data_IF_762283345768
#
_entry.id   IF_762283345768
#
_cell.length_a   1.000
_cell.length_b   1.000
_cell.length_c   1.000
_cell.angle_alpha   90.00
_cell.angle_beta   90.00
_cell.angle_gamma   90.00
#
_symmetry.space_group_name_H-M   'P 1'
#
loop_
_entity.id
_entity.type
_entity.pdbx_description
1 polymer ?
#
# COMPACT_ATOMS: atom_id res chain seq x y z
N UNK A 1 16.67 -56.76 -41.54
CA UNK A 1 15.65 -55.47 -41.18
C UNK A 1 14.73 -55.54 -40.20
N UNK A 2 14.63 -55.66 -39.43
CA UNK A 2 13.60 -56.00 -38.22
C UNK A 2 12.70 -54.27 -38.30
N UNK A 3 11.67 -54.30 -38.54
CA UNK A 3 10.60 -52.69 -38.53
C UNK A 3 10.32 -52.49 -36.63
N UNK A 4 10.96 -51.61 -36.35
CA UNK A 4 10.41 -51.34 -35.19
C UNK A 4 9.18 -50.15 -35.10
N UNK A 5 8.21 -51.06 -35.24
CA UNK A 5 7.15 -50.25 -35.56
C UNK A 5 6.23 -50.70 -34.18
N UNK A 6 6.47 -49.81 -32.62
CA UNK A 6 5.68 -50.24 -31.71
C UNK A 6 3.95 -50.31 -32.32
N UNK A 7 3.50 -50.60 -30.99
CA UNK A 7 1.70 -50.77 -30.94
C UNK A 7 0.99 -49.80 -31.63
N UNK A 8 -0.03 -49.57 -32.74
CA UNK A 8 -0.60 -48.10 -32.70
C UNK A 8 -1.43 -47.44 -31.45
N UNK A 9 -0.67 -46.46 -31.17
CA UNK A 9 -1.40 -45.50 -29.62
C UNK A 9 -2.78 -45.67 -30.37
N UNK A 10 -4.08 -46.55 -28.95
CA UNK A 10 -5.05 -45.90 -29.08
C UNK A 10 -5.46 -45.19 -29.18
N UNK A 11 -6.49 -44.56 -30.40
CA UNK A 11 -7.11 -43.12 -30.55
C UNK A 11 -7.75 -42.78 -28.76
N UNK A 12 -7.47 -42.28 -28.16
CA UNK A 12 -8.09 -41.56 -26.59
C UNK A 12 -9.60 -41.13 -26.93
N UNK A 13 -10.41 -42.44 -26.55
CA UNK A 13 -11.79 -41.93 -26.77
C UNK A 13 -12.06 -40.64 -26.06
N UNK A 14 -12.84 -40.06 -26.40
CA UNK A 14 -12.88 -39.03 -26.17
C UNK A 14 -13.73 -38.50 -25.01
N UNK A 15 -12.99 -38.63 -23.92
CA UNK A 15 -13.20 -38.15 -22.51
C UNK A 15 -13.54 -36.48 -22.17
N UNK A 16 -14.58 -36.32 -23.40
CA UNK A 16 -14.92 -34.99 -23.14
C UNK A 16 -16.72 -34.90 -22.89
N UNK A 17 -17.23 -35.61 -22.08
CA UNK A 17 -18.98 -35.27 -21.33
C UNK A 17 -18.45 -34.02 -20.74
N UNK A 18 -18.68 -33.29 -21.01
CA UNK A 18 -19.16 -31.64 -21.00
C UNK A 18 -20.42 -31.40 -19.84
N UNK A 19 -20.91 -30.59 -19.25
CA UNK A 19 -21.91 -30.45 -18.71
C UNK A 19 -22.76 -30.30 -19.49
N UNK A 20 -24.27 -31.10 -19.90
CA UNK A 20 -24.88 -30.69 -20.58
C UNK A 20 -26.09 -29.51 -20.30
N UNK A 21 -26.07 -29.18 -18.77
CA UNK A 21 -27.07 -28.18 -18.43
C UNK A 21 -26.39 -26.53 -19.28
N UNK A 22 -27.77 -26.22 -19.46
CA UNK A 22 -27.68 -25.05 -20.55
C UNK A 22 -28.78 -24.23 -20.29
N UNK A 23 -28.30 -22.68 -20.44
CA UNK A 23 -29.57 -22.00 -20.12
C UNK A 23 -29.80 -21.09 -21.60
N UNK A 24 -30.93 -20.76 -21.82
CA UNK A 24 -31.26 -19.96 -23.59
C UNK A 24 -32.14 -18.98 -23.30
N UNK A 25 -31.46 -17.38 -24.09
CA UNK A 25 -32.00 -16.69 -23.65
C UNK A 25 -32.45 -15.74 -24.61
N UNK A 26 -33.74 -15.52 -25.04
CA UNK A 26 -33.80 -14.59 -26.08
C UNK A 26 -34.69 -13.37 -25.58
N UNK A 27 -34.08 -11.99 -26.49
CA UNK A 27 -35.35 -10.98 -26.29
C UNK A 27 -36.05 -10.96 -26.63
N UNK A 28 -37.39 -10.92 -26.35
CA UNK A 28 -38.95 -11.08 -26.54
C UNK A 28 -38.80 -9.58 -27.91
N UNK A 29 -40.18 -9.53 -28.77
CA UNK A 29 -40.53 -8.63 -29.61
C UNK A 29 -40.64 -7.34 -28.24
N UNK A 30 -40.73 -7.22 -27.19
CA UNK A 30 -40.66 -6.11 -25.94
C UNK A 30 -39.74 -5.79 -25.47
N UNK A 31 -38.31 -5.93 -26.19
CA UNK A 31 -37.08 -6.12 -25.88
C UNK A 31 -36.68 -6.40 -24.18
N UNK A 32 -37.73 -7.04 -23.44
CA UNK A 32 -37.26 -8.32 -22.25
C UNK A 32 -36.49 -9.48 -22.71
N UNK A 33 -35.56 -9.70 -21.72
CA UNK A 33 -34.80 -10.68 -21.55
C UNK A 33 -35.75 -12.07 -21.26
N UNK A 34 -36.01 -13.01 -22.14
CA UNK A 34 -36.96 -14.37 -21.51
C UNK A 34 -36.12 -15.30 -21.80
N UNK A 35 -35.93 -16.39 -20.48
CA UNK A 35 -35.49 -17.70 -20.63
C UNK A 35 -36.54 -18.19 -21.68
N UNK A 36 -35.99 -19.15 -22.30
CA UNK A 36 -36.73 -19.90 -23.61
C UNK A 36 -36.50 -20.96 -23.31
N UNK A 37 -35.32 -22.20 -23.16
CA UNK A 37 -34.87 -23.12 -22.94
C UNK A 37 -33.48 -23.05 -21.79
N UNK A 38 -34.77 -23.94 -20.84
CA UNK A 38 -33.34 -24.09 -19.26
C UNK A 38 -33.18 -25.21 -19.08
N UNK A 39 -32.03 -26.26 -19.25
CA UNK A 39 -31.98 -27.61 -19.00
C UNK A 39 -31.06 -27.98 -17.48
N UNK A 40 -31.52 -28.20 -16.64
CA UNK A 40 -31.28 -28.13 -15.14
C UNK A 40 -30.24 -29.23 -15.55
N UNK A 41 -30.66 -30.56 -16.44
CA UNK A 41 -29.45 -31.64 -15.63
C UNK A 41 -28.00 -31.56 -15.90
N UNK A 42 -27.60 -31.98 -15.00
CA UNK A 42 -25.90 -32.15 -14.87
C UNK A 42 -25.61 -33.69 -15.69
N UNK A 43 -24.18 -33.84 -16.48
CA UNK A 43 -24.06 -35.14 -16.26
C UNK A 43 -22.99 -35.27 -15.53
N UNK A 44 -22.78 -34.34 -14.33
CA UNK A 44 -22.18 -34.70 -12.67
C UNK A 44 -22.89 -33.75 -11.71
N UNK A 45 -22.77 -34.63 -10.53
CA UNK A 45 -23.19 -34.29 -9.12
C UNK A 45 -22.91 -32.47 -8.88
N UNK A 46 -24.21 -32.45 -9.14
CA UNK A 46 -23.79 -30.76 -8.01
C UNK A 46 -23.15 -30.95 -6.85
N UNK A 47 -22.05 -30.87 -7.13
CA UNK A 47 -21.47 -30.67 -5.82
C UNK A 47 -21.98 -29.28 -4.95
N UNK A 48 -22.36 -29.44 -3.97
CA UNK A 48 -23.03 -28.29 -3.23
C UNK A 48 -21.52 -27.31 -3.26
N UNK A 49 -21.02 -26.12 -4.14
CA UNK A 49 -20.00 -25.36 -3.27
C UNK A 49 -21.28 -24.71 -1.81
N UNK A 50 -20.96 -25.73 -1.24
CA UNK A 50 -21.37 -25.38 0.36
C UNK A 50 -20.51 -23.83 0.47
N UNK A 51 -21.31 -22.75 0.46
CA UNK A 51 -21.05 -21.53 0.44
C UNK A 51 -19.47 -21.03 1.02
N UNK A 52 -18.54 -21.36 -0.12
CA UNK A 52 -17.06 -20.61 0.50
C UNK A 52 -17.54 -19.05 0.69
N UNK A 53 -18.61 -18.78 1.19
CA UNK A 53 -19.08 -17.29 1.69
C UNK A 53 -18.88 -17.22 3.37
N UNK A 54 -18.71 -17.94 3.87
CA UNK A 54 -18.99 -17.67 5.61
C UNK A 54 -18.13 -18.36 6.60
N UNK A 55 -16.93 -17.92 7.24
CA UNK A 55 -16.51 -18.80 8.30
C UNK A 55 -14.83 -19.34 7.91
N UNK A 56 -14.14 -18.77 7.03
CA UNK A 56 -12.74 -18.63 6.97
C UNK A 56 -12.22 -17.48 6.71
N UNK A 57 -11.94 -16.45 7.87
CA UNK A 57 -11.00 -15.97 7.17
C UNK A 57 -9.74 -16.44 6.42
N UNK A 58 -9.69 -15.97 5.29
CA UNK A 58 -8.45 -16.70 4.95
C UNK A 58 -7.41 -16.29 5.46
N UNK A 59 -5.75 -17.27 5.53
CA UNK A 59 -4.75 -17.17 6.28
C UNK A 59 -4.19 -15.58 5.59
N UNK A 60 -4.78 -15.26 4.65
CA UNK A 60 -3.91 -13.83 3.77
C UNK A 60 -4.94 -12.48 4.70
N UNK A 61 -6.15 -12.96 5.16
CA UNK A 61 -6.58 -11.74 6.06
C UNK A 61 -6.49 -11.91 7.04
N UNK A 62 -6.03 -12.84 7.68
CA UNK A 62 -5.05 -12.56 9.31
C UNK A 62 -3.76 -12.12 9.00
N UNK A 63 -3.26 -12.57 7.63
CA UNK A 63 -1.74 -11.61 7.82
C UNK A 63 -2.12 -10.60 7.30
N UNK A 64 -2.92 -9.95 6.36
CA UNK A 64 -3.01 -8.60 6.62
C UNK A 64 -3.50 -7.99 7.55
N UNK A 65 -4.36 -8.33 8.30
CA UNK A 65 -4.30 -7.55 9.63
C UNK A 65 -3.57 -7.32 10.26
N UNK A 66 -2.21 -8.35 10.80
CA UNK A 66 -1.31 -8.64 11.21
C UNK A 66 -0.40 -7.72 10.92
N UNK A 67 0.12 -7.56 9.72
CA UNK A 67 0.99 -6.00 9.28
C UNK A 67 0.37 -5.19 8.96
N UNK A 68 -1.31 -5.13 8.80
CA UNK A 68 -1.29 -3.49 8.86
C UNK A 68 -1.25 -3.28 10.78
N UNK A 69 -1.56 -3.46 11.57
CA UNK A 69 -0.90 -3.53 13.27
C UNK A 69 0.28 -3.08 13.31
N UNK A 70 1.02 -3.89 12.34
CA UNK A 70 2.40 -3.77 13.10
C UNK A 70 2.90 -2.73 11.88
N UNK A 71 2.53 -2.24 10.86
CA UNK A 71 2.76 -0.76 10.39
C UNK A 71 2.06 0.37 10.69
N UNK A 72 0.75 0.35 11.31
CA UNK A 72 0.13 1.28 12.10
C UNK A 72 1.44 1.64 13.87
N UNK A 73 2.08 0.78 13.94
CA UNK A 73 2.78 0.92 15.27
C UNK A 73 3.77 1.54 15.02
N UNK A 74 4.57 0.63 13.55
CA UNK A 74 5.59 1.55 13.13
C UNK A 74 5.75 2.78 12.72
N UNK A 75 4.28 3.76 12.40
CA UNK A 75 4.20 5.00 12.00
C UNK A 75 4.35 5.44 12.75
N UNK A 76 3.37 5.38 14.41
CA UNK A 76 3.52 5.70 15.49
C UNK A 76 4.86 5.95 16.17
N UNK A 77 5.58 5.06 15.79
CA UNK A 77 7.11 5.30 16.27
C UNK A 77 7.74 6.06 15.28
N UNK A 78 7.85 6.51 14.20
CA UNK A 78 8.37 7.78 13.49
C UNK A 78 7.70 8.63 13.51
N UNK A 79 6.75 8.84 13.87
CA UNK A 79 5.28 9.97 14.24
C UNK A 79 6.72 11.09 15.32
N UNK A 80 6.40 10.05 16.87
CA UNK A 80 7.22 10.63 17.54
C UNK A 80 8.57 10.81 17.54
N UNK A 81 9.50 10.21 16.96
CA UNK A 81 10.87 10.38 16.20
C UNK A 81 10.63 11.74 15.57
N UNK A 82 9.88 12.06 14.62
CA UNK A 82 10.13 13.51 13.85
C UNK A 82 10.05 14.32 14.98
N UNK A 83 8.78 14.44 15.54
CA UNK A 83 8.28 15.38 16.49
C UNK A 83 9.38 15.48 17.51
N UNK A 84 10.17 14.40 17.96
CA UNK A 84 11.49 14.74 19.07
C UNK A 84 12.62 15.72 17.84
N UNK A 85 12.82 15.07 16.81
CA UNK A 85 14.07 16.00 15.95
C UNK A 85 13.29 17.52 15.79
N UNK A 86 11.95 17.58 15.39
CA UNK A 86 11.44 19.23 14.94
C UNK A 86 11.41 20.33 16.57
N UNK A 87 11.01 19.25 17.30
CA UNK A 87 11.70 20.60 18.77
C UNK A 87 12.68 20.51 18.91
N UNK A 88 13.95 19.22 18.94
CA UNK A 88 15.40 19.65 18.84
C UNK A 88 15.54 20.99 17.54
N UNK A 89 15.49 20.66 16.54
CA UNK A 89 15.87 21.80 15.28
C UNK A 89 15.32 22.84 16.08
N UNK A 90 14.09 23.47 16.50
CA UNK A 90 13.96 24.21 16.64
C UNK A 90 14.35 25.36 17.59
N UNK A 91 14.45 24.14 18.89
CA UNK A 91 15.94 24.60 20.08
C UNK A 91 16.83 25.37 19.87
N UNK A 92 17.37 24.06 18.84
CA UNK A 92 18.92 24.91 17.87
C UNK A 92 18.88 26.35 17.15
N UNK A 93 17.76 26.23 16.43
CA UNK A 93 17.70 27.56 15.67
C UNK A 93 17.29 28.99 16.64
N UNK A 94 16.60 28.40 17.50
CA UNK A 94 16.20 29.90 18.19
C UNK A 94 17.52 30.06 19.36
N UNK A 95 18.52 28.85 19.94
CA UNK A 95 19.67 29.27 20.31
C UNK A 95 20.41 29.81 19.42
N UNK A 96 20.84 30.06 17.97
CA UNK A 96 21.32 30.41 17.07
C UNK A 96 21.03 31.64 16.81
N UNK A 97 19.69 32.00 17.17
CA UNK A 97 19.25 33.31 16.74
C UNK A 97 19.49 34.20 17.81
N UNK A 98 19.45 33.38 19.37
CA UNK A 98 19.64 34.67 20.63
C UNK A 98 21.08 34.78 20.48
N UNK A 99 22.37 33.67 19.98
CA UNK A 99 23.23 34.03 20.29
C UNK A 99 23.69 34.96 19.47
N UNK A 100 23.60 35.01 17.98
CA UNK A 100 23.58 35.97 17.27
C UNK A 100 22.81 37.50 17.10
N UNK A 101 21.97 37.70 18.03
CA UNK A 101 21.31 38.55 18.74
C UNK A 101 22.51 39.13 19.66
N UNK A 102 22.89 38.77 20.69
CA UNK A 102 24.17 38.81 21.92
C UNK A 102 25.42 39.42 21.00
N UNK A 103 25.94 38.84 20.36
CA UNK A 103 26.85 39.21 18.98
C UNK A 103 26.84 40.75 18.63
N UNK A 104 25.87 40.59 18.12
CA UNK A 104 25.26 42.12 17.26
C UNK A 104 25.76 43.04 18.47
N UNK A 105 24.80 42.79 19.81
CA UNK A 105 24.77 43.81 20.67
C UNK A 105 26.48 44.11 21.48
N UNK A 106 27.14 43.20 21.04
CA UNK A 106 28.54 43.37 22.12
C UNK A 106 29.32 44.33 20.80
N UNK A 107 28.81 43.76 18.88
CA UNK A 107 29.95 44.51 17.75
C UNK A 107 29.48 45.96 18.11
N UNK A 108 28.16 46.03 18.20
CA UNK A 108 27.67 47.56 18.52
C UNK A 108 28.12 47.98 19.58
N UNK A 109 28.06 47.25 21.10
CA UNK A 109 28.88 48.09 21.89
C UNK A 109 30.46 48.33 21.98
N UNK A 110 30.89 47.84 21.19
CA UNK A 110 32.70 47.72 20.97
C UNK A 110 32.85 48.78 19.83
N UNK A 111 32.01 48.99 18.82
CA UNK A 111 31.78 50.12 17.83
C UNK A 111 31.51 51.25 18.67
N UNK A 112 30.72 51.72 19.51
CA UNK A 112 30.02 52.93 20.31
C UNK A 112 31.32 53.43 21.33
N UNK A 113 32.37 52.55 21.99
CA UNK A 113 33.41 52.44 22.76
C UNK A 113 34.99 52.81 21.88
N UNK A 114 35.18 52.14 20.45
CA UNK A 114 35.88 53.08 19.86
C UNK A 114 35.83 54.10 19.05
N UNK A 115 34.61 54.35 18.86
CA UNK A 115 33.93 55.74 18.36
C UNK A 115 34.09 56.70 19.15
N UNK A 116 33.88 56.63 20.82
CA UNK A 116 34.24 57.89 21.98
C UNK A 116 35.37 57.65 21.86
N UNK A 117 36.77 56.70 21.75
CA UNK A 117 38.12 56.93 22.09
C UNK A 117 38.85 57.18 20.67
N UNK A 118 37.81 57.62 19.70
CA UNK A 118 38.51 58.13 18.38
C UNK A 118 38.22 59.68 18.74
N UNK A 119 37.34 60.12 19.35
CA UNK A 119 36.37 61.43 19.51
C UNK A 119 37.34 62.13 20.44
N UNK A 120 38.39 61.31 21.51
CA UNK A 120 39.18 62.17 22.17
C UNK A 120 40.27 62.44 21.49
N UNK A 121 40.50 63.37 20.22
CA UNK A 121 41.95 63.52 20.13
C UNK A 121 43.23 63.77 21.28
N UNK A 122 44.49 63.38 20.68
CA UNK A 122 45.54 63.26 21.62
C UNK A 122 45.56 64.89 22.26
N UNK A 123 45.38 65.59 23.32
CA UNK A 123 45.68 66.36 24.47
C UNK A 123 46.57 65.95 25.23
N UNK A 124 48.11 66.36 24.59
CA UNK A 124 49.14 66.27 25.02
C UNK A 124 50.34 65.46 24.85
#
# INVERSE_FOLDING_TARGET
MKNHYGPPRKARTSRREGCKAMMWVEVNKFDKLAVTRFVKEHTHPLVPSGCSSGNAMDKKDRRIQELSMELERQDKLCDLYREQLVTFLENVEQQMELLSKKIQVAVNNIKEVEAEVQKQPNSQ
#
